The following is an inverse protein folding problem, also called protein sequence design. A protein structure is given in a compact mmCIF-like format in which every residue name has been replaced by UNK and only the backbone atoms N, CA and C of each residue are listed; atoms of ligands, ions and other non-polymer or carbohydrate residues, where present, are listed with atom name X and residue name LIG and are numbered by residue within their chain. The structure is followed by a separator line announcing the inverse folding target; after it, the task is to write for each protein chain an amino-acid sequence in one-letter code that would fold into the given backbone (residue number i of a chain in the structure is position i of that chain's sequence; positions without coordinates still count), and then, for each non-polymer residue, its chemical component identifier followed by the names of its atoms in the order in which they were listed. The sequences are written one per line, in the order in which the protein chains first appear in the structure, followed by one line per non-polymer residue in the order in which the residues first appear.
data_IF_222336216335
#
_entry.id   IF_222336216335
#
_cell.length_a   1.000
_cell.length_b   1.000
_cell.length_c   1.000
_cell.angle_alpha   90.00
_cell.angle_beta   90.00
_cell.angle_gamma   90.00
#
_symmetry.space_group_name_H-M   'P 1'
#
loop_
_entity.id
_entity.type
_entity.pdbx_description
1 polymer ?
#
# COMPACT_ATOMS: atom_id res chain seq x y z
N UNK A 1 -10.51 -38.13 -52.12
CA UNK A 1 -12.12 -37.81 -51.29
C UNK A 1 -12.51 -36.87 -50.86
N UNK A 2 -13.28 -36.27 -51.06
CA UNK A 2 -14.06 -34.71 -50.91
C UNK A 2 -13.42 -33.49 -50.69
N UNK A 3 -13.83 -32.39 -51.28
CA UNK A 3 -14.80 -31.28 -51.11
C UNK A 3 -14.16 -29.96 -49.99
N UNK A 4 -13.94 -28.79 -50.26
CA UNK A 4 -14.65 -27.65 -50.88
C UNK A 4 -13.93 -25.93 -50.30
N UNK A 5 -13.69 -25.59 -51.87
CA UNK A 5 -14.11 -24.19 -51.42
C UNK A 5 -14.17 -23.19 -50.10
N UNK A 6 -13.95 -22.08 -50.46
CA UNK A 6 -14.68 -20.93 -51.41
C UNK A 6 -13.91 -19.73 -50.56
N UNK A 7 -12.98 -18.56 -51.54
CA UNK A 7 -12.77 -17.50 -51.73
C UNK A 7 -12.72 -16.07 -51.18
N UNK A 8 -12.46 -14.94 -50.87
CA UNK A 8 -12.05 -14.10 -52.52
C UNK A 8 -10.83 -13.14 -51.92
N UNK A 9 -9.76 -13.28 -53.46
CA UNK A 9 -10.00 -11.88 -54.26
C UNK A 9 -9.52 -10.51 -53.69
N UNK A 10 -8.66 -9.79 -54.34
CA UNK A 10 -7.50 -9.22 -55.59
C UNK A 10 -6.67 -8.57 -55.36
N UNK A 11 -5.75 -8.98 -55.87
CA UNK A 11 -4.97 -7.99 -56.90
C UNK A 11 -4.51 -6.45 -57.37
N UNK A 12 -3.12 -6.10 -56.94
CA UNK A 12 -2.20 -6.20 -57.95
C UNK A 12 -2.40 -5.24 -58.95
N UNK A 13 -0.69 -4.71 -59.02
CA UNK A 13 0.10 -4.01 -60.45
C UNK A 13 0.97 -3.10 -60.34
N UNK A 14 2.20 -2.56 -59.91
CA UNK A 14 3.39 -3.26 -60.96
C UNK A 14 3.73 -1.71 -61.47
N UNK A 15 4.93 -1.64 -60.94
CA UNK A 15 6.16 -0.75 -61.40
C UNK A 15 6.74 -0.67 -62.57
N UNK A 16 7.31 0.57 -63.38
CA UNK A 16 8.50 0.31 -64.43
C UNK A 16 9.37 1.62 -64.50
N UNK A 17 10.06 1.91 -63.98
CA UNK A 17 11.19 2.77 -64.66
C UNK A 17 11.69 2.77 -65.77
N UNK A 18 12.03 4.13 -66.47
CA UNK A 18 13.53 4.19 -67.09
C UNK A 18 14.28 5.22 -66.75
N UNK A 19 15.94 4.99 -66.31
CA UNK A 19 16.20 6.30 -66.43
C UNK A 19 17.34 6.94 -67.40
N UNK A 20 18.07 8.01 -67.26
CA UNK A 20 19.45 8.16 -68.03
C UNK A 20 20.02 8.62 -67.09
N UNK A 21 21.69 9.15 -67.11
CA UNK A 21 22.51 9.65 -66.35
C UNK A 21 23.09 11.02 -67.05
N UNK A 22 23.33 12.07 -66.61
CA UNK A 22 24.42 12.97 -66.89
C UNK A 22 25.51 13.71 -65.77
N UNK A 23 26.14 13.07 -65.43
CA UNK A 23 27.81 13.74 -64.69
C UNK A 23 27.76 15.11 -64.26
N UNK A 24 28.83 14.82 -63.38
CA UNK A 24 28.81 15.83 -62.26
C UNK A 24 30.11 17.07 -62.84
N UNK A 25 30.22 18.24 -62.08
CA UNK A 25 30.92 18.57 -60.64
C UNK A 25 31.20 19.79 -60.83
N UNK A 26 30.09 21.03 -59.73
CA UNK A 26 30.94 22.18 -58.77
C UNK A 26 31.05 22.38 -57.58
N UNK A 27 31.26 21.48 -56.82
CA UNK A 27 31.49 21.85 -54.97
C UNK A 27 32.29 23.10 -55.00
N UNK A 28 30.82 24.55 -54.46
CA UNK A 28 31.35 25.31 -53.65
C UNK A 28 29.90 26.26 -53.32
N UNK A 29 29.81 25.62 -52.30
CA UNK A 29 29.42 26.40 -51.23
C UNK A 29 28.20 26.52 -50.51
N UNK A 30 27.07 25.60 -50.43
CA UNK A 30 25.77 25.66 -49.40
C UNK A 30 25.63 25.02 -48.78
N UNK A 31 26.55 24.45 -48.02
CA UNK A 31 26.17 23.10 -46.44
C UNK A 31 25.67 24.26 -45.44
N UNK A 32 24.20 24.18 -45.40
CA UNK A 32 23.21 24.97 -44.85
C UNK A 32 23.48 24.11 -43.16
N UNK A 33 24.10 25.08 -42.58
CA UNK A 33 24.12 24.74 -41.43
C UNK A 33 23.84 26.03 -40.36
N UNK A 34 23.40 25.12 -38.97
CA UNK A 34 22.68 25.83 -38.13
C UNK A 34 23.88 26.52 -37.14
N UNK A 35 24.65 27.56 -36.67
CA UNK A 35 25.67 27.96 -36.07
C UNK A 35 24.26 28.55 -34.01
N UNK A 36 25.44 28.29 -32.94
CA UNK A 36 24.95 28.74 -31.94
C UNK A 36 25.32 30.06 -31.60
N UNK A 37 24.78 30.64 -31.15
CA UNK A 37 25.94 31.79 -30.82
C UNK A 37 25.36 31.91 -29.18
N UNK A 38 26.86 31.21 -28.57
CA UNK A 38 27.28 31.38 -27.03
C UNK A 38 28.50 30.06 -27.12
N UNK A 39 28.74 30.04 -25.41
CA UNK A 39 29.93 29.38 -25.73
C UNK A 39 29.36 28.09 -24.62
N UNK A 40 30.23 26.91 -25.87
CA UNK A 40 29.74 25.95 -25.70
C UNK A 40 29.42 24.99 -24.39
N UNK A 41 28.54 23.79 -24.83
CA UNK A 41 28.30 22.94 -24.04
C UNK A 41 26.53 23.67 -24.45
N UNK A 42 25.29 23.85 -24.95
CA UNK A 42 24.12 24.23 -25.09
C UNK A 42 23.27 23.55 -23.85
N UNK A 43 23.26 24.80 -22.91
CA UNK A 43 22.56 24.77 -21.65
C UNK A 43 21.64 26.11 -22.20
N UNK A 44 20.38 26.55 -22.53
CA UNK A 44 19.72 27.41 -23.20
C UNK A 44 19.40 28.49 -22.40
N UNK A 45 19.55 29.75 -21.95
CA UNK A 45 19.00 30.71 -21.27
C UNK A 45 18.25 31.17 -22.67
N UNK A 46 17.32 32.81 -21.74
CA UNK A 46 16.39 33.45 -23.01
C UNK A 46 17.30 34.22 -24.25
N UNK A 47 18.56 34.28 -24.08
CA UNK A 47 19.07 34.89 -25.25
C UNK A 47 19.84 33.93 -26.31
N UNK A 48 19.61 32.38 -26.23
CA UNK A 48 20.33 31.82 -27.36
C UNK A 48 19.43 31.90 -28.54
N UNK A 49 20.67 32.31 -29.40
CA UNK A 49 19.87 32.72 -30.79
C UNK A 49 21.13 31.62 -31.78
N UNK A 50 19.89 30.96 -32.71
CA UNK A 50 20.33 29.77 -34.14
C UNK A 50 20.73 30.38 -35.12
N UNK A 51 21.29 30.58 -35.44
CA UNK A 51 21.97 31.13 -37.08
C UNK A 51 22.21 30.36 -38.22
N UNK A 52 21.47 30.91 -39.35
CA UNK A 52 21.49 30.14 -40.10
C UNK A 52 22.89 30.20 -41.00
N UNK A 53 23.80 29.58 -41.02
CA UNK A 53 24.93 29.68 -42.34
C UNK A 53 24.87 29.36 -43.81
N UNK A 54 24.98 30.11 -44.38
CA UNK A 54 24.91 28.84 -45.83
C UNK A 54 23.50 29.62 -46.58
N UNK A 55 23.15 28.88 -47.69
CA UNK A 55 21.59 29.55 -48.51
C UNK A 55 21.71 30.74 -49.00
N UNK A 56 19.98 30.82 -49.19
CA UNK A 56 19.91 32.28 -49.91
C UNK A 56 19.59 32.92 -48.93
N UNK A 57 20.02 34.40 -49.29
CA UNK A 57 19.02 35.01 -48.30
C UNK A 57 17.86 35.75 -48.37
N UNK A 58 17.18 35.55 -47.31
CA UNK A 58 15.84 35.50 -47.76
C UNK A 58 14.42 34.42 -47.79
N UNK A 59 15.34 33.21 -47.81
CA UNK A 59 14.27 31.98 -48.34
C UNK A 59 14.20 31.07 -46.87
N UNK A 60 14.65 31.29 -45.88
CA UNK A 60 14.68 30.73 -44.57
C UNK A 60 13.67 30.38 -44.31
N UNK A 61 13.42 28.58 -43.68
CA UNK A 61 12.26 28.13 -42.31
C UNK A 61 12.93 27.35 -41.65
N UNK A 62 12.36 28.07 -40.30
CA UNK A 62 12.88 27.42 -39.35
C UNK A 62 11.58 26.26 -38.84
N UNK A 63 12.73 24.91 -38.47
CA UNK A 63 11.29 23.82 -38.30
C UNK A 63 11.88 23.67 -36.28
N UNK A 64 11.18 22.62 -35.92
CA UNK A 64 11.51 22.09 -34.83
C UNK A 64 10.60 20.86 -34.76
N UNK A 65 11.71 19.75 -33.95
CA UNK A 65 10.82 18.22 -34.53
C UNK A 65 10.62 17.96 -35.76
N UNK A 66 11.11 18.52 -36.62
CA UNK A 66 10.30 18.35 -38.40
C UNK A 66 9.43 19.02 -38.92
N UNK A 67 8.67 19.94 -37.73
CA UNK A 67 7.66 20.68 -38.11
C UNK A 67 7.81 22.31 -38.39
N UNK A 68 7.19 23.04 -39.66
CA UNK A 68 7.58 24.10 -39.87
C UNK A 68 7.08 25.33 -38.72
N UNK A 69 7.81 26.01 -38.47
CA UNK A 69 7.74 27.09 -37.27
C UNK A 69 7.06 28.51 -38.15
N UNK A 70 5.87 28.45 -37.80
CA UNK A 70 5.09 29.57 -38.46
C UNK A 70 5.74 31.12 -38.78
N UNK A 71 6.01 31.76 -39.36
CA UNK A 71 6.52 33.06 -39.53
C UNK A 71 8.25 32.99 -39.11
N UNK A 72 8.89 32.41 -39.01
CA UNK A 72 9.98 31.94 -38.52
C UNK A 72 11.04 31.65 -39.78
N UNK A 73 10.92 33.01 -40.86
CA UNK A 73 11.80 33.01 -41.97
C UNK A 73 13.11 34.16 -41.83
N UNK A 74 13.48 34.16 -40.88
CA UNK A 74 14.79 35.35 -40.64
C UNK A 74 16.10 34.05 -40.60
N UNK A 75 17.09 34.85 -40.81
CA UNK A 75 18.21 33.96 -41.00
C UNK A 75 18.83 34.38 -39.24
N UNK A 76 18.08 34.41 -38.46
CA UNK A 76 18.17 33.88 -37.22
C UNK A 76 17.28 33.64 -36.37
N UNK A 77 16.56 32.57 -35.27
CA UNK A 77 15.53 32.27 -34.63
C UNK A 77 15.96 32.23 -33.27
N UNK A 78 15.22 32.70 -32.58
CA UNK A 78 15.28 32.60 -30.89
C UNK A 78 14.23 31.37 -30.56
N UNK A 79 15.08 30.01 -29.76
CA UNK A 79 14.07 29.33 -29.61
C UNK A 79 12.83 29.27 -28.57
N UNK A 80 11.84 29.52 -28.36
CA UNK A 80 11.36 29.58 -27.47
C UNK A 80 10.89 28.60 -26.60
N UNK A 81 10.46 27.09 -27.18
CA UNK A 81 10.53 25.86 -26.47
C UNK A 81 11.61 24.98 -26.47
N UNK A 82 11.85 23.90 -25.98
CA UNK A 82 12.91 22.51 -25.99
C UNK A 82 12.41 21.52 -27.33
N UNK A 83 13.34 21.39 -28.00
CA UNK A 83 13.32 20.73 -29.42
C UNK A 83 14.28 20.30 -30.06
N UNK A 84 14.29 19.30 -31.25
CA UNK A 84 15.03 19.85 -32.28
C UNK A 84 15.05 20.64 -33.42
N UNK A 85 15.71 21.47 -33.63
CA UNK A 85 16.01 22.80 -34.43
C UNK A 85 16.58 22.81 -35.61
N UNK A 86 16.22 22.72 -36.69
CA UNK A 86 17.03 22.85 -37.97
C UNK A 86 16.17 24.05 -39.47
N UNK A 87 16.91 24.54 -40.31
CA UNK A 87 16.80 25.48 -40.71
C UNK A 87 16.42 25.36 -42.31
N UNK A 88 15.77 25.15 -43.31
CA UNK A 88 15.60 25.08 -44.68
C UNK A 88 15.87 26.14 -45.49
N UNK A 89 16.31 26.29 -46.45
CA UNK A 89 16.13 27.24 -47.77
C UNK A 89 16.40 27.11 -49.11
N UNK A 90 15.32 27.03 -49.91
CA UNK A 90 15.27 26.40 -51.12
C UNK A 90 14.54 25.21 -50.98
N UNK A 91 15.49 23.92 -51.65
CA UNK A 91 15.57 22.63 -51.46
C UNK A 91 16.60 22.23 -50.36
N UNK A 92 17.35 22.80 -49.65
CA UNK A 92 18.54 22.75 -48.92
C UNK A 92 17.83 22.81 -47.47
N UNK A 93 17.80 21.43 -46.71
CA UNK A 93 18.02 21.41 -45.13
C UNK A 93 19.37 21.41 -44.11
N UNK A 94 19.01 21.98 -43.05
CA UNK A 94 20.49 21.47 -42.48
C UNK A 94 20.05 20.42 -41.95
N UNK A 95 21.05 19.57 -40.74
CA UNK A 95 21.39 19.32 -40.25
C UNK A 95 20.44 19.51 -38.69
N UNK A 96 20.22 18.86 -37.74
CA UNK A 96 19.45 19.65 -36.40
C UNK A 96 20.22 19.76 -34.96
N UNK A 97 19.91 20.86 -34.35
CA UNK A 97 20.69 21.35 -33.73
C UNK A 97 19.19 21.17 -32.69
N UNK A 98 19.63 20.71 -30.82
CA UNK A 98 18.72 19.88 -30.23
C UNK A 98 19.33 21.63 -28.69
N UNK A 99 17.78 21.77 -28.73
CA UNK A 99 17.75 23.01 -27.48
C UNK A 99 17.09 22.12 -26.66
N UNK A 100 17.71 22.68 -25.33
CA UNK A 100 16.92 22.35 -23.97
C UNK A 100 16.88 23.64 -23.02
N UNK A 101 15.60 24.02 -23.06
CA UNK A 101 14.89 25.37 -21.95
C UNK A 101 14.79 24.70 -20.49
N UNK A 102 15.88 25.17 -19.79
CA UNK A 102 15.71 24.35 -18.39
C UNK A 102 14.27 25.63 -17.36
N UNK A 103 13.24 25.27 -16.68
CA UNK A 103 12.39 26.20 -15.71
C UNK A 103 13.15 26.62 -14.32
N UNK A 104 12.78 28.39 -14.94
CA UNK A 104 13.52 29.35 -13.49
C UNK A 104 12.56 28.64 -12.45
N UNK A 105 12.88 28.51 -11.57
CA UNK A 105 12.59 27.88 -10.44
C UNK A 105 13.48 29.11 -9.15
N UNK A 106 13.41 30.43 -9.56
CA UNK A 106 13.73 31.76 -8.75
C UNK A 106 12.82 32.26 -7.71
N UNK A 107 11.54 31.36 -7.41
CA UNK A 107 10.75 31.75 -6.52
C UNK A 107 10.74 30.46 -5.60
N UNK A 108 10.60 29.33 -6.24
CA UNK A 108 10.77 27.76 -5.66
C UNK A 108 11.82 27.45 -4.82
N UNK A 109 11.42 27.03 -3.26
CA UNK A 109 12.23 26.56 -2.55
C UNK A 109 13.08 25.41 -2.52
N UNK A 110 13.51 25.02 -4.06
CA UNK A 110 13.55 23.78 -4.31
C UNK A 110 14.81 23.72 -5.52
N UNK A 111 15.53 24.17 -5.10
CA UNK A 111 17.06 24.25 -6.01
C UNK A 111 17.95 23.66 -4.53
N UNK A 112 18.23 22.18 -4.67
CA UNK A 112 19.15 21.47 -4.23
C UNK A 112 19.60 20.10 -4.88
N UNK A 113 19.43 19.97 -6.68
CA UNK A 113 19.74 19.37 -7.04
C UNK A 113 20.43 18.76 -6.67
N UNK A 114 21.99 19.30 -6.83
CA UNK A 114 23.36 18.60 -6.20
C UNK A 114 23.68 18.22 -4.90
N UNK A 115 22.51 18.57 -4.10
CA UNK A 115 22.95 17.85 -2.85
C UNK A 115 21.51 16.78 -2.22
N UNK A 116 20.88 17.23 -2.90
CA UNK A 116 19.54 16.10 -2.54
C UNK A 116 19.36 14.92 -3.14
N UNK A 117 20.35 15.05 -4.67
CA UNK A 117 20.33 13.60 -5.16
C UNK A 117 20.59 12.67 -4.47
N UNK A 118 21.65 12.99 -3.61
CA UNK A 118 22.16 11.58 -2.78
C UNK A 118 21.92 11.90 -1.24
N UNK A 119 20.71 13.28 -0.79
CA UNK A 119 19.96 13.04 0.28
C UNK A 119 18.78 12.58 0.39
N UNK A 120 18.11 12.90 -1.14
CA UNK A 120 16.65 12.22 -1.28
C UNK A 120 16.56 10.57 -2.43
N UNK A 121 17.77 10.39 -2.66
CA UNK A 121 18.52 8.73 -2.80
C UNK A 121 18.73 8.36 -1.75
N UNK A 122 19.39 9.17 -0.38
CA UNK A 122 19.58 8.32 0.41
C UNK A 122 18.38 7.99 1.62
N UNK A 123 17.58 9.47 1.42
CA UNK A 123 16.24 9.22 2.39
C UNK A 123 15.13 8.35 1.63
N UNK A 124 15.29 8.19 0.60
CA UNK A 124 14.27 7.26 -0.68
C UNK A 124 14.88 5.98 -0.30
N UNK A 125 16.10 5.53 -0.12
CA UNK A 125 16.93 4.04 0.12
C UNK A 125 16.45 4.11 1.19
N UNK A 126 16.63 4.91 2.08
CA UNK A 126 16.64 4.54 3.69
C UNK A 126 15.65 4.46 4.21
N UNK A 127 14.37 5.04 3.64
CA UNK A 127 13.19 4.73 4.08
C UNK A 127 12.24 3.23 2.98
N UNK A 128 13.00 2.99 1.87
CA UNK A 128 12.96 2.26 1.19
C UNK A 128 13.21 0.77 1.81
N UNK A 129 14.54 1.16 2.80
CA UNK A 129 15.49 -0.13 3.34
C UNK A 129 14.75 -0.01 4.98
N UNK A 130 14.04 0.86 5.48
CA UNK A 130 13.35 0.63 6.41
C UNK A 130 12.13 0.51 6.40
N UNK A 131 11.89 0.54 4.90
CA UNK A 131 10.10 -0.32 4.63
C UNK A 131 10.39 -1.78 4.92
N UNK A 132 11.59 -1.86 3.87
CA UNK A 132 11.66 -3.60 3.21
C UNK A 132 12.23 -3.67 4.74
N UNK A 133 12.88 -3.51 5.33
CA UNK A 133 13.45 -4.38 7.11
C UNK A 133 12.03 -4.01 8.07
N UNK A 134 11.35 -3.23 7.65
CA UNK A 134 9.62 -3.67 8.73
C UNK A 134 8.93 -4.25 7.63
N UNK A 135 8.99 -4.61 6.47
CA UNK A 135 8.28 -5.82 5.83
C UNK A 135 8.98 -7.09 6.18
N UNK A 136 10.11 -7.27 5.93
CA UNK A 136 10.77 -8.37 6.56
C UNK A 136 10.92 -8.70 7.91
N UNK A 137 10.96 -7.67 8.95
CA UNK A 137 10.35 -8.01 9.95
C UNK A 137 8.86 -8.40 10.08
N UNK A 138 8.13 -7.71 9.53
CA UNK A 138 6.78 -7.85 9.96
C UNK A 138 6.83 -9.71 8.80
N UNK A 139 7.50 -9.82 7.88
CA UNK A 139 7.16 -11.15 7.51
C UNK A 139 8.06 -12.35 8.09
N UNK A 140 9.04 -11.98 9.01
CA UNK A 140 9.87 -12.66 9.83
C UNK A 140 8.82 -12.75 10.66
N UNK A 141 8.09 -12.11 11.51
CA UNK A 141 6.74 -12.17 12.48
C UNK A 141 5.90 -12.91 12.53
N UNK A 142 5.48 -13.07 10.97
CA UNK A 142 4.22 -13.78 9.91
C UNK A 142 4.82 -15.02 10.00
N UNK A 143 6.38 -15.46 10.07
CA UNK A 143 6.39 -16.41 9.89
C UNK A 143 7.22 -17.53 11.37
N UNK A 144 6.67 -16.62 12.38
CA UNK A 144 6.60 -17.34 13.46
C UNK A 144 5.74 -18.04 13.99
N UNK A 145 5.44 -19.08 13.96
CA UNK A 145 4.62 -20.36 14.69
C UNK A 145 3.43 -19.31 15.46
N UNK A 146 2.23 -19.06 14.93
CA UNK A 146 1.57 -18.48 16.59
C UNK A 146 1.48 -19.07 17.86
N UNK A 147 1.89 -18.08 19.10
CA UNK A 147 1.82 -18.94 19.90
C UNK A 147 1.00 -20.23 21.11
N UNK A 148 1.76 -21.47 20.76
CA UNK A 148 0.84 -22.57 20.89
C UNK A 148 0.46 -22.65 22.55
N UNK A 149 -0.40 -23.14 22.28
CA UNK A 149 -0.92 -23.51 24.15
C UNK A 149 -0.08 -25.13 24.03
N UNK A 150 1.16 -24.88 25.00
CA UNK A 150 1.88 -26.15 24.75
C UNK A 150 1.04 -27.19 25.88
N UNK A 151 1.72 -28.21 26.58
CA UNK A 151 1.54 -29.08 27.20
C UNK A 151 1.77 -28.71 29.05
N UNK A 152 2.94 -27.99 28.89
CA UNK A 152 2.88 -27.39 30.16
C UNK A 152 2.37 -26.25 30.55
N UNK A 153 2.12 -25.35 29.66
CA UNK A 153 0.69 -24.38 30.37
C UNK A 153 -0.61 -25.14 30.98
N UNK A 154 -0.62 -26.30 29.84
CA UNK A 154 -2.20 -26.76 30.35
C UNK A 154 -1.68 -27.37 31.79
N UNK A 155 -0.84 -28.22 31.82
CA UNK A 155 -0.37 -29.09 33.25
C UNK A 155 -0.88 -28.05 34.15
N UNK A 156 -0.03 -26.96 34.31
CA UNK A 156 0.25 -25.90 35.08
C UNK A 156 -1.24 -25.27 35.03
N UNK A 157 -2.03 -24.84 34.50
CA UNK A 157 -3.12 -24.84 34.64
C UNK A 157 -4.40 -25.27 35.15
N UNK A 158 -3.95 -26.39 34.70
CA UNK A 158 -5.00 -27.24 35.60
C UNK A 158 -4.55 -27.83 37.13
N UNK A 159 -3.48 -27.71 37.43
CA UNK A 159 -2.99 -28.09 38.82
C UNK A 159 -3.69 -26.66 39.80
N UNK A 160 -3.47 -25.82 39.11
CA UNK A 160 -4.09 -24.35 39.40
C UNK A 160 -5.02 -24.50 39.52
N UNK A 161 -5.91 -24.81 38.83
CA UNK A 161 -7.57 -24.55 39.06
C UNK A 161 -7.60 -25.50 39.91
N UNK A 162 -7.54 -27.30 40.34
CA UNK A 162 -7.37 -28.09 40.98
C UNK A 162 -7.23 -27.58 42.55
N UNK A 163 -6.34 -26.71 42.80
CA UNK A 163 -5.83 -26.41 44.37
C UNK A 163 -6.65 -25.18 44.48
N UNK A 164 -7.42 -24.56 43.20
CA UNK A 164 -8.02 -23.46 43.72
C UNK A 164 -9.87 -23.76 43.93
N UNK A 165 -9.97 -24.90 43.46
CA UNK A 165 -11.47 -25.52 42.86
C UNK A 165 -12.02 -24.55 42.23
N UNK A 166 -11.13 -24.28 40.75
CA UNK A 166 -11.72 -23.23 40.42
C UNK A 166 -12.18 -23.90 38.71
N UNK A 167 -11.75 -22.67 37.70
CA UNK A 167 -12.25 -22.76 35.77
C UNK A 167 -10.48 -22.90 35.65
N UNK A 168 -10.22 -23.57 34.60
CA UNK A 168 -9.09 -23.50 34.10
C UNK A 168 -8.69 -22.51 33.56
N UNK A 169 -7.53 -21.42 34.08
CA UNK A 169 -7.70 -19.99 32.87
C UNK A 169 -5.97 -20.38 32.66
N UNK A 170 -5.93 -19.68 31.53
CA UNK A 170 -4.75 -19.85 30.50
C UNK A 170 -4.20 -18.12 30.53
N UNK A 171 -3.04 -18.04 30.79
CA UNK A 171 -2.92 -16.40 29.92
C UNK A 171 -2.10 -16.51 28.75
N UNK A 172 -2.37 -15.60 28.69
CA UNK A 172 -1.86 -14.90 27.09
C UNK A 172 -2.11 -16.23 25.97
N UNK A 173 -2.78 -16.78 26.47
CA UNK A 173 -3.48 -17.81 25.25
C UNK A 173 -3.51 -17.60 23.87
N UNK A 174 -2.37 -18.11 22.94
CA UNK A 174 -2.21 -18.27 21.86
C UNK A 174 -3.17 -19.42 20.77
N UNK A 175 -2.54 -20.34 20.28
CA UNK A 175 -3.31 -21.31 19.43
C UNK A 175 -3.36 -22.59 20.17
N UNK A 176 -5.12 -23.12 20.48
CA UNK A 176 -5.25 -24.26 21.11
C UNK A 176 -5.59 -25.60 19.87
N UNK A 177 -4.13 -26.36 19.83
CA UNK A 177 -4.15 -27.62 18.86
C UNK A 177 -5.16 -28.54 19.00
N UNK A 178 -5.88 -29.48 18.43
CA UNK A 178 -7.16 -30.09 18.78
C UNK A 178 -6.42 -31.59 19.54
N UNK A 179 -5.20 -31.67 19.28
CA UNK A 179 -4.40 -32.59 20.43
C UNK A 179 -4.21 -32.19 22.14
N UNK A 180 -3.75 -30.91 22.25
CA UNK A 180 -3.39 -30.03 23.34
C UNK A 180 -5.09 -30.05 24.19
N UNK A 181 -5.84 -30.05 22.95
CA UNK A 181 -7.37 -29.62 23.71
C UNK A 181 -7.72 -30.71 23.92
N UNK A 182 -7.54 -31.78 23.38
CA UNK A 182 -7.95 -33.41 23.75
C UNK A 182 -7.61 -33.57 25.02
N UNK A 183 -6.03 -33.40 25.27
CA UNK A 183 -5.35 -33.56 26.22
C UNK A 183 -6.01 -32.32 27.48
N UNK A 184 -6.55 -31.04 27.68
CA UNK A 184 -6.54 -30.61 28.10
C UNK A 184 -8.53 -31.05 28.83
N UNK A 185 -9.10 -31.73 27.85
CA UNK A 185 -10.06 -32.22 27.89
C UNK A 185 -10.50 -33.53 29.63
N UNK A 186 -9.48 -34.73 28.96
CA UNK A 186 -9.08 -35.15 29.74
C UNK A 186 -9.08 -35.15 31.07
N UNK A 187 -7.91 -34.38 31.10
CA UNK A 187 -7.33 -33.77 33.22
C UNK A 187 -8.63 -33.01 33.54
N UNK A 188 -9.11 -32.35 32.63
CA UNK A 188 -10.74 -31.84 33.43
C UNK A 188 -11.65 -32.41 33.95
N UNK A 189 -11.82 -33.28 32.63
CA UNK A 189 -12.74 -34.46 33.01
C UNK A 189 -11.99 -35.34 34.61
N UNK A 190 -10.70 -35.84 34.41
CA UNK A 190 -10.60 -36.71 35.53
C UNK A 190 -10.37 -36.21 36.79
N UNK A 191 -10.05 -34.96 36.97
CA UNK A 191 -10.19 -34.11 37.78
C UNK A 191 -11.82 -33.14 38.33
N UNK A 192 -12.57 -34.03 37.86
CA UNK A 192 -13.97 -33.35 38.17
C UNK A 192 -13.44 -31.53 38.34
N UNK A 193 -13.13 -30.49 37.13
CA UNK A 193 -12.84 -29.30 37.14
C UNK A 193 -14.06 -29.34 35.67
N UNK A 194 -14.49 -27.74 35.24
CA UNK A 194 -15.89 -28.12 34.94
C UNK A 194 -15.26 -28.17 33.33
N UNK A 195 -15.92 -27.94 32.44
CA UNK A 195 -15.60 -28.15 30.90
C UNK A 195 -15.84 -26.45 30.64
N UNK A 196 -14.66 -25.68 31.10
CA UNK A 196 -14.98 -24.37 30.42
C UNK A 196 -13.35 -23.86 31.08
N UNK A 197 -13.17 -22.80 29.91
CA UNK A 197 -11.54 -22.27 29.91
C UNK A 197 -11.70 -20.96 29.73
N UNK A 198 -10.85 -20.30 30.67
CA UNK A 198 -10.54 -19.02 31.08
C UNK A 198 -9.30 -18.94 30.14
N UNK A 199 -9.30 -17.52 28.95
CA UNK A 199 -7.90 -17.13 28.46
C UNK A 199 -7.81 -15.46 28.76
N UNK A 200 -6.73 -15.46 29.80
CA UNK A 200 -6.96 -14.03 30.31
C UNK A 200 -5.70 -13.36 29.55
N UNK A 201 -5.79 -11.76 29.30
CA UNK A 201 -4.63 -11.04 29.11
C UNK A 201 -4.58 -10.24 30.73
N UNK A 202 -3.44 -10.22 30.93
CA UNK A 202 -3.42 -9.43 32.31
C UNK A 202 -1.99 -8.17 32.19
N UNK A 203 -2.36 -7.14 32.47
CA UNK A 203 -1.41 -6.28 32.76
C UNK A 203 -1.85 -5.66 33.87
N UNK A 204 -0.49 -5.07 35.00
CA UNK A 204 -0.59 -4.18 35.81
C UNK A 204 -1.34 -5.56 37.22
N UNK A 205 -1.28 -6.65 37.05
CA UNK A 205 -2.00 -7.95 37.66
C UNK A 205 -3.53 -7.33 37.99
N UNK A 206 -4.16 -6.94 36.76
CA UNK A 206 -5.77 -6.43 36.73
C UNK A 206 -6.11 -7.64 35.27
N UNK A 207 -7.02 -8.37 35.31
CA UNK A 207 -7.66 -9.22 33.96
C UNK A 207 -7.87 -7.72 33.30
N UNK A 208 -7.54 -7.30 32.05
CA UNK A 208 -7.66 -6.40 30.94
C UNK A 208 -8.88 -7.51 30.29
N UNK A 209 -8.51 -8.18 29.21
CA UNK A 209 -9.51 -9.52 28.66
C UNK A 209 -9.45 -10.37 29.27
N UNK A 210 -10.64 -11.21 28.90
CA UNK A 210 -11.11 -12.45 29.47
C UNK A 210 -12.11 -13.56 28.18
N UNK A 211 -11.53 -14.22 27.37
CA UNK A 211 -12.21 -15.24 26.49
C UNK A 211 -12.81 -16.02 27.70
N UNK A 212 -13.81 -16.64 27.43
CA UNK A 212 -14.59 -17.81 27.70
C UNK A 212 -14.93 -18.61 27.19
N UNK A 213 -14.88 -19.78 27.38
CA UNK A 213 -14.98 -20.85 26.33
C UNK A 213 -15.31 -21.99 26.77
N UNK A 214 -16.48 -23.20 26.46
CA UNK A 214 -16.42 -24.49 26.49
C UNK A 214 -15.40 -25.63 25.97
N UNK A 215 -14.98 -26.49 26.47
CA UNK A 215 -13.44 -26.62 25.50
C UNK A 215 -14.29 -28.10 24.73
N UNK A 216 -15.22 -28.61 25.18
CA UNK A 216 -15.93 -29.85 24.13
C UNK A 216 -16.77 -28.97 23.25
N UNK A 217 -17.13 -27.68 22.62
CA UNK A 217 -17.59 -26.62 21.87
C UNK A 217 -16.72 -26.55 20.37
N UNK A 218 -15.54 -26.51 20.95
CA UNK A 218 -13.84 -25.96 20.18
C UNK A 218 -13.58 -26.88 18.79
N UNK A 219 -13.90 -26.49 17.26
CA UNK A 219 -13.50 -27.23 16.51
C UNK A 219 -12.14 -27.02 16.38
N UNK A 220 -11.25 -28.40 15.49
CA UNK A 220 -9.92 -28.36 15.13
C UNK A 220 -9.09 -27.78 16.29
N UNK A 221 -8.20 -26.97 15.23
CA UNK A 221 -7.17 -25.49 16.33
C UNK A 221 -8.30 -24.63 16.22
N UNK A 222 -7.92 -23.30 17.57
CA UNK A 222 -8.28 -22.25 17.58
C UNK A 222 -7.73 -21.77 18.29
N UNK A 223 -7.29 -20.36 17.80
CA UNK A 223 -6.74 -19.37 18.39
C UNK A 223 -7.37 -18.62 19.31
N UNK A 224 -6.94 -18.47 20.60
CA UNK A 224 -7.80 -18.43 21.95
C UNK A 224 -7.27 -16.97 22.32
N UNK A 225 -6.47 -16.04 21.38
CA UNK A 225 -5.71 -15.06 21.42
C UNK A 225 -7.02 -13.56 21.42
N UNK A 226 -7.27 -13.07 22.80
CA UNK A 226 -7.67 -11.60 23.02
C UNK A 226 -6.91 -10.83 23.20
N UNK A 227 -6.71 -9.43 23.10
CA UNK A 227 -5.63 -8.58 23.26
C UNK A 227 -6.71 -7.17 22.87
N UNK A 228 -6.24 -6.14 23.88
CA UNK A 228 -6.57 -4.72 23.31
C UNK A 228 -6.09 -4.78 22.16
N UNK A 229 -6.36 -3.95 21.00
CA UNK A 229 -5.65 -3.15 19.45
C UNK A 229 -4.47 -2.47 19.98
N UNK A 230 -3.46 -2.67 19.04
CA UNK A 230 -2.51 -1.78 19.08
C UNK A 230 -2.71 -0.40 18.73
N UNK A 231 -1.56 0.40 19.50
CA UNK A 231 -1.98 1.67 19.51
C UNK A 231 -2.40 2.69 18.12
N UNK A 232 -1.36 2.11 17.33
CA UNK A 232 -1.37 2.49 15.79
C UNK A 232 -2.64 2.74 15.49
N UNK A 233 -3.61 1.37 15.07
CA UNK A 233 -4.74 0.96 14.96
C UNK A 233 -5.97 1.96 15.80
N UNK A 234 -5.78 1.62 16.82
CA UNK A 234 -6.38 2.46 18.21
C UNK A 234 -6.24 3.81 18.11
N UNK A 235 -4.79 4.58 17.56
CA UNK A 235 -4.79 6.07 17.13
C UNK A 235 -5.82 6.61 15.53
N UNK A 236 -5.95 5.05 14.72
CA UNK A 236 -5.51 5.49 13.63
C UNK A 236 -7.73 5.60 13.73
N UNK A 237 -8.39 4.75 14.50
CA UNK A 237 -9.73 5.03 14.67
C UNK A 237 -10.47 6.23 15.28
N UNK A 238 -9.29 6.76 16.74
CA UNK A 238 -9.63 8.04 17.11
C UNK A 238 -9.41 9.22 16.72
N UNK A 239 -8.71 9.35 15.26
CA UNK A 239 -8.45 10.22 14.31
C UNK A 239 -9.84 10.02 13.68
N UNK A 240 -10.34 9.47 13.47
CA UNK A 240 -11.43 8.61 11.91
C UNK A 240 -12.74 9.15 12.82
N UNK A 241 -12.82 8.71 14.09
CA UNK A 241 -14.45 8.92 14.39
C UNK A 241 -14.71 9.97 15.50
N UNK A 242 -15.50 10.35 16.48
CA UNK A 242 -15.56 11.06 17.24
C UNK A 242 -16.09 10.51 18.84
N UNK A 243 -16.81 9.00 18.12
CA UNK A 243 -17.23 8.08 19.72
C UNK A 243 -16.42 7.43 20.66
N UNK A 244 -16.52 7.44 21.52
CA UNK A 244 -16.04 6.86 22.63
C UNK A 244 -15.77 5.11 22.24
N UNK A 245 -14.89 5.02 22.19
CA UNK A 245 -14.23 3.44 21.23
C UNK A 245 -13.26 2.34 22.22
N UNK A 246 -13.76 1.37 21.84
CA UNK A 246 -12.67 0.14 22.28
C UNK A 246 -12.48 -0.70 21.14
N UNK A 247 -10.90 -1.14 20.96
CA UNK A 247 -10.75 -1.62 20.22
C UNK A 247 -10.28 -3.39 20.67
N UNK A 248 -10.30 -4.55 19.81
CA UNK A 248 -10.04 -5.62 20.51
C UNK A 248 -9.29 -6.72 19.37
N UNK A 249 -8.50 -7.00 19.58
CA UNK A 249 -8.16 -8.31 18.59
C UNK A 249 -8.44 -9.09 18.70
N UNK A 250 -9.41 -10.00 18.40
CA UNK A 250 -9.68 -11.47 18.58
C UNK A 250 -8.84 -12.22 17.44
N UNK A 251 -7.55 -13.13 18.01
CA UNK A 251 -7.00 -13.66 17.08
C UNK A 251 -7.49 -14.54 15.83
N UNK A 252 -8.68 -15.23 16.42
CA UNK A 252 -8.91 -16.20 15.64
C UNK A 252 -9.53 -15.35 14.04
N UNK A 253 -9.19 -15.95 13.30
CA UNK A 253 -9.85 -16.25 12.07
C UNK A 253 -11.19 -16.24 11.64
N UNK A 254 -12.32 -15.74 11.69
CA UNK A 254 -13.25 -16.73 11.66
C UNK A 254 -14.23 -16.69 12.48
N UNK A 255 -14.70 -17.78 12.75
CA UNK A 255 -15.57 -18.86 13.67
C UNK A 255 -15.03 -19.61 14.60
N UNK A 256 -15.19 -19.19 16.12
CA UNK A 256 -14.59 -20.17 16.98
C UNK A 256 -15.90 -21.18 17.36
N UNK A 257 -16.59 -21.55 16.20
CA UNK A 257 -18.00 -23.23 16.08
C UNK A 257 -18.84 -22.95 17.26
N UNK A 258 -18.72 -21.63 17.79
CA UNK A 258 -19.49 -22.16 19.03
C UNK A 258 -19.63 -20.20 19.76
N UNK A 259 -20.42 -19.91 20.65
CA UNK A 259 -20.55 -18.34 21.12
C UNK A 259 -19.77 -18.55 22.42
N UNK A 260 -18.58 -17.58 21.89
CA UNK A 260 -17.55 -17.75 23.31
C UNK A 260 -18.02 -16.29 24.09
N UNK A 261 -18.01 -16.45 25.13
CA UNK A 261 -18.13 -15.13 26.21
C UNK A 261 -16.38 -14.31 26.11
N UNK A 262 -16.48 -13.01 25.77
CA UNK A 262 -15.10 -11.63 25.87
C UNK A 262 -15.89 -10.79 27.55
N UNK A 263 -14.81 -10.72 27.69
CA UNK A 263 -14.86 -9.77 28.88
C UNK A 263 -13.50 -8.95 28.82
N UNK A 264 -13.65 -7.87 28.76
CA UNK A 264 -12.78 -6.59 29.00
C UNK A 264 -13.07 -5.54 29.92
N UNK A 265 -11.97 -4.97 29.88
CA UNK A 265 -11.74 -3.75 30.82
C UNK A 265 -11.94 -2.76 30.27
N UNK A 266 -13.11 -1.97 30.41
CA UNK A 266 -13.84 -0.92 29.22
C UNK A 266 -13.54 0.25 30.04
N UNK A 267 -12.41 0.57 29.98
CA UNK A 267 -12.29 2.15 31.11
C UNK A 267 -12.65 3.42 30.72
N UNK A 268 -12.85 3.02 29.35
CA UNK A 268 -12.79 4.47 28.31
C UNK A 268 -14.13 4.67 27.94
N UNK A 269 -15.18 3.20 28.09
CA UNK A 269 -16.47 3.56 27.62
C UNK A 269 -17.41 4.22 28.72
N UNK A 270 -17.83 5.30 28.62
CA UNK A 270 -19.19 5.88 29.91
C UNK A 270 -20.69 4.85 30.21
N UNK A 271 -20.90 3.63 29.69
CA UNK A 271 -21.66 3.01 29.43
C UNK A 271 -22.86 3.66 29.59
N UNK A 272 -23.34 4.90 28.67
CA UNK A 272 -24.40 5.99 29.07
C UNK A 272 -24.88 5.85 27.42
N UNK A 273 -24.78 5.35 26.41
CA UNK A 273 -24.93 5.11 25.33
C UNK A 273 -25.43 3.21 24.78
N UNK A 274 -26.18 2.92 23.98
CA UNK A 274 -26.10 1.57 23.64
C UNK A 274 -24.66 1.57 22.70
N UNK A 275 -24.58 0.15 22.78
CA UNK A 275 -23.17 -0.24 22.18
C UNK A 275 -23.38 -0.49 20.66
N UNK A 276 -22.71 -0.82 19.75
CA UNK A 276 -22.54 -0.76 18.56
C UNK A 276 -21.13 -1.50 18.44
N UNK A 277 -21.68 -2.56 17.76
CA UNK A 277 -20.30 -3.42 17.53
C UNK A 277 -20.27 -3.78 16.09
N UNK A 278 -18.93 -3.74 15.43
CA UNK A 278 -18.73 -3.90 14.35
C UNK A 278 -16.89 -4.81 14.29
N UNK A 279 -17.15 -5.26 13.08
CA UNK A 279 -15.68 -6.37 12.79
C UNK A 279 -14.83 -5.22 11.72
N UNK A 280 -13.46 -5.01 11.66
CA UNK A 280 -12.99 -3.75 11.44
C UNK A 280 -12.48 -5.05 10.37
N UNK A 281 -11.94 -4.71 9.09
CA UNK A 281 -11.36 -5.62 8.36
C UNK A 281 -10.45 -4.96 7.37
N UNK A 282 -9.02 -4.75 7.66
CA UNK A 282 -7.89 -3.59 7.49
C UNK A 282 -7.58 -4.10 5.89
N UNK A 283 -7.56 -5.07 5.14
CA UNK A 283 -7.70 -5.30 3.72
C UNK A 283 -8.50 -4.33 2.89
N UNK A 284 -9.92 -3.94 3.27
CA UNK A 284 -10.63 -3.35 2.35
C UNK A 284 -11.37 -2.04 3.03
N UNK A 285 -10.54 -1.66 4.32
CA UNK A 285 -10.80 -0.60 4.86
C UNK A 285 -12.14 -0.59 5.77
N UNK A 286 -13.06 -1.26 6.45
CA UNK A 286 -14.54 -1.07 6.17
C UNK A 286 -14.55 -1.80 7.38
N UNK A 287 -15.97 -1.07 8.10
CA UNK A 287 -16.39 -1.59 9.73
C UNK A 287 -17.64 -2.45 9.08
N UNK A 288 -17.89 -3.52 9.32
CA UNK A 288 -19.21 -3.98 8.97
C UNK A 288 -19.93 -4.27 10.37
N UNK A 289 -21.29 -4.80 10.67
CA UNK A 289 -21.85 -4.93 11.88
C UNK A 289 -21.62 -6.39 12.55
N UNK A 290 -21.14 -6.41 13.81
CA UNK A 290 -21.00 -7.77 14.64
C UNK A 290 -22.55 -8.29 15.20
N UNK A 291 -22.52 -9.31 15.04
CA UNK A 291 -23.67 -10.25 15.78
C UNK A 291 -22.73 -9.99 17.39
N UNK A 292 -23.99 -9.67 18.18
CA UNK A 292 -23.31 -9.73 19.89
C UNK A 292 -24.58 -10.58 20.56
N UNK A 293 -24.61 -11.45 21.61
CA UNK A 293 -25.54 -11.62 22.58
C UNK A 293 -24.86 -11.30 24.27
N UNK A 294 -25.89 -10.75 25.07
CA UNK A 294 -25.30 -11.06 26.52
C UNK A 294 -24.69 -9.35 26.85
N UNK A 295 -24.99 -8.55 26.41
CA UNK A 295 -24.02 -7.71 26.61
C UNK A 295 -24.38 -6.43 27.50
N UNK A 296 -23.60 -6.71 28.83
CA UNK A 296 -23.73 -6.00 30.06
C UNK A 296 -22.57 -5.55 30.41
N UNK A 297 -22.79 -4.45 31.41
CA UNK A 297 -21.63 -3.81 32.31
C UNK A 297 -21.70 -4.79 33.97
N UNK A 298 -20.62 -4.92 34.60
CA UNK A 298 -20.48 -5.62 35.44
C UNK A 298 -20.67 -4.58 36.85
N UNK A 299 -20.36 -5.13 38.07
CA UNK A 299 -19.85 -4.21 38.95
C UNK A 299 -18.81 -3.36 38.70
N UNK A 300 -17.82 -4.25 38.27
CA UNK A 300 -16.69 -3.75 38.43
C UNK A 300 -16.00 -3.09 37.25
N UNK A 301 -17.02 -2.80 36.42
CA UNK A 301 -16.39 -2.26 35.05
C UNK A 301 -15.99 -2.67 33.99
N UNK A 302 -16.38 -4.32 33.74
CA UNK A 302 -16.28 -4.86 32.85
C UNK A 302 -17.17 -5.40 31.77
N UNK A 303 -17.17 -4.76 30.46
CA UNK A 303 -17.93 -5.16 29.53
C UNK A 303 -18.21 -6.56 29.17
N UNK A 304 -18.66 -7.16 29.26
CA UNK A 304 -19.21 -8.64 29.07
C UNK A 304 -20.53 -8.92 27.33
N UNK A 305 -19.60 -9.78 26.51
CA UNK A 305 -20.84 -10.07 25.46
C UNK A 305 -20.09 -11.23 24.86
N UNK A 306 -21.50 -11.73 24.19
CA UNK A 306 -21.22 -13.46 23.14
C UNK A 306 -21.27 -13.09 22.11
N UNK A 307 -20.24 -13.57 21.52
CA UNK A 307 -19.51 -13.46 20.25
C UNK A 307 -19.08 -14.89 18.94
N UNK A 308 -19.56 -15.58 18.27
CA UNK A 308 -18.84 -16.86 17.45
C UNK A 308 -18.18 -16.79 16.60
N UNK A 309 -17.27 -15.37 16.97
CA UNK A 309 -16.10 -15.52 15.34
C UNK A 309 -15.08 -14.09 15.92
N UNK A 310 -14.32 -14.23 15.59
CA UNK A 310 -12.82 -13.49 16.25
C UNK A 310 -12.81 -12.30 15.10
N UNK A 311 -11.43 -11.68 14.72
CA UNK A 311 -11.43 -10.56 14.28
C UNK A 311 -11.34 -9.08 14.89
N UNK A 312 -10.36 -8.05 13.80
CA UNK A 312 -10.79 -6.68 14.98
C UNK A 312 -11.96 -6.33 15.30
N UNK A 313 -12.40 -6.48 16.74
CA UNK A 313 -13.39 -5.89 16.70
C UNK A 313 -13.29 -4.51 17.19
N UNK A 314 -14.19 -3.74 16.70
CA UNK A 314 -14.67 -2.11 17.37
C UNK A 314 -16.18 -2.25 18.23
N UNK A 315 -15.81 -1.80 19.22
CA UNK A 315 -16.87 -1.47 20.28
C UNK A 315 -17.38 -0.09 20.37
N UNK A 316 -18.26 0.16 19.46
CA UNK A 316 -18.29 1.85 20.26
C UNK A 316 -19.56 2.14 20.95
N UNK A 317 -19.53 3.80 21.40
CA UNK A 317 -20.88 4.24 22.26
C UNK A 317 -21.57 4.74 21.20
N UNK A 318 -22.44 4.14 20.65
CA UNK A 318 -23.55 4.67 19.23
C UNK A 318 -22.83 4.21 18.42
N UNK A 319 -23.36 4.52 17.18
CA UNK A 319 -23.09 4.00 15.49
C UNK A 319 -21.85 4.90 15.41
N UNK A 320 -20.92 4.63 14.46
CA UNK A 320 -19.90 5.29 14.12
C UNK A 320 -20.11 6.28 13.76
N UNK A 321 -19.74 7.61 14.05
CA UNK A 321 -19.41 8.58 13.52
C UNK A 321 -18.50 9.65 13.22
N UNK A 322 -18.18 9.61 11.92
CA UNK A 322 -16.86 10.12 11.33
C UNK A 322 -16.63 11.61 11.62
N UNK A 323 -15.02 12.20 12.56
CA UNK A 323 -14.79 13.13 12.56
C UNK A 323 -14.65 13.94 11.42
N UNK A 324 -15.43 15.00 11.17
CA UNK A 324 -15.40 16.25 10.11
C UNK A 324 -14.08 16.82 10.06
#
# INVERSE_FOLDING_TARGET
MMLYQKQFFAGLLALLLAAVPVTAAAEDGTDLSVRVDGNGRIETNDNTTLKAQGGSEGDYQWHRNGESIDGATGNSYVPDRSGDYSVSSGDAQSGSVRVWREFDTSGSSSLVIGKRSNTLASRKDSQIEKLEARVQEAAEEAQQPPETVNLGMIYAAVEAAQSAGGVVTLYDAGVLEAGNRDVLIRLTGEDGLPNRLYCDHVEDRSVITRLSVSLSGLPGSVDLGLLPADEELASLFEEAFSNQMLLLDAAQDGAYGQTVEMMVKADNLSGAADLSFYRYDPDSNRCSPAAVSNVFFDSAGYLHFGISGGGLLVISEGDLEARG
#
